data_IF_805689787527
#
_entry.id   IF_805689787527
#
_cell.length_a   1.000
_cell.length_b   1.000
_cell.length_c   1.000
_cell.angle_alpha   90.00
_cell.angle_beta   90.00
_cell.angle_gamma   90.00
#
_symmetry.space_group_name_H-M   'P 1'
#
loop_
_entity.id
_entity.type
_entity.pdbx_description
1 polymer ?
#
# COMPACT_ATOMS: atom_id res chain seq x y z
N UNK A 1 17.56 -0.51 29.56
CA UNK A 1 16.84 -1.41 28.75
C UNK A 1 15.07 -0.51 28.63
N UNK A 2 15.43 -0.02 28.31
CA UNK A 2 13.94 1.13 27.91
C UNK A 2 13.79 1.48 26.05
N UNK A 3 14.68 0.65 25.68
CA UNK A 3 14.73 1.21 23.81
C UNK A 3 13.43 0.62 22.73
N UNK A 4 13.03 -0.85 23.32
CA UNK A 4 12.77 -2.16 22.67
C UNK A 4 11.02 -1.65 21.94
N UNK A 5 10.36 -0.97 23.29
CA UNK A 5 9.02 -0.90 23.02
C UNK A 5 8.58 0.24 22.26
N UNK A 6 9.92 1.32 21.68
CA UNK A 6 9.40 2.29 20.84
C UNK A 6 9.23 1.69 19.23
N UNK A 7 10.77 1.02 19.04
CA UNK A 7 11.32 0.39 17.75
C UNK A 7 9.72 -1.06 17.68
N UNK A 8 9.09 -1.57 18.14
CA UNK A 8 8.52 -2.47 17.82
C UNK A 8 7.20 -1.44 17.38
N UNK A 9 6.76 -0.84 18.42
CA UNK A 9 5.32 -0.22 17.89
C UNK A 9 5.32 0.56 16.60
N UNK A 10 6.99 1.34 16.43
CA UNK A 10 7.09 1.99 15.26
C UNK A 10 7.14 0.85 13.83
N UNK A 11 7.22 -0.07 13.89
CA UNK A 11 6.92 -1.30 12.85
C UNK A 11 6.08 -1.80 12.93
N UNK A 12 5.04 -2.09 14.19
CA UNK A 12 3.67 -2.47 13.44
C UNK A 12 3.06 -0.93 12.86
N UNK A 13 3.22 -0.04 13.11
CA UNK A 13 2.48 1.07 12.43
C UNK A 13 2.76 1.26 11.16
N UNK A 14 4.09 1.02 10.96
CA UNK A 14 4.76 1.07 9.38
C UNK A 14 3.79 -0.70 8.58
N UNK A 15 3.92 -1.40 9.56
CA UNK A 15 3.40 -2.59 8.70
C UNK A 15 1.68 -2.60 8.71
N UNK A 16 1.13 -1.62 9.37
CA UNK A 16 -0.66 -1.98 9.08
C UNK A 16 -0.70 -0.56 8.22
N UNK A 17 0.32 0.89 7.94
CA UNK A 17 0.02 1.35 7.29
C UNK A 17 0.14 1.11 5.72
N UNK A 18 0.90 0.69 5.37
CA UNK A 18 1.06 -0.01 3.96
C UNK A 18 -0.57 -0.63 3.48
N UNK A 19 -0.83 -1.52 4.01
CA UNK A 19 -2.36 -2.15 3.82
C UNK A 19 -3.75 -1.07 3.92
N UNK A 20 -3.47 -0.18 4.64
CA UNK A 20 -4.53 0.26 5.38
C UNK A 20 -4.16 1.88 4.14
N UNK A 21 -3.47 2.60 3.58
CA UNK A 21 -3.33 3.70 2.31
C UNK A 21 -3.66 2.55 1.29
N UNK A 22 -3.61 1.35 0.96
CA UNK A 22 -4.16 0.60 -0.40
C UNK A 22 -5.81 0.75 0.48
N UNK A 23 -5.87 0.48 1.18
CA UNK A 23 -7.73 -0.25 1.07
C UNK A 23 -8.27 1.44 1.23
N UNK A 24 -7.74 2.06 1.15
CA UNK A 24 -8.53 3.78 1.21
C UNK A 24 -8.37 4.36 0.11
N UNK A 25 -7.30 3.76 -1.13
CA UNK A 25 -7.43 4.24 -2.15
C UNK A 25 -8.56 3.50 -2.85
N UNK A 26 -8.52 1.52 -2.64
CA UNK A 26 -8.99 1.17 -2.86
C UNK A 26 -10.81 1.66 -2.97
N UNK A 27 -11.60 2.24 -1.69
CA UNK A 27 -12.12 2.50 -1.80
C UNK A 27 -12.73 3.62 -2.31
N UNK A 28 -11.81 4.86 -2.49
CA UNK A 28 -11.80 5.81 -3.25
C UNK A 28 -12.18 5.98 -4.67
N UNK A 29 -11.51 4.83 -5.54
CA UNK A 29 -11.08 4.68 -6.50
C UNK A 29 -12.42 4.00 -7.06
N UNK A 30 -13.41 2.99 -6.15
CA UNK A 30 -14.38 1.66 -6.94
C UNK A 30 -15.42 3.23 -6.35
N UNK A 31 -15.21 3.96 -4.71
CA UNK A 31 -16.77 4.35 -4.96
C UNK A 31 -16.89 5.44 -5.84
N UNK A 32 -15.75 6.86 -6.32
CA UNK A 32 -16.13 7.44 -7.00
C UNK A 32 -16.48 6.63 -8.86
N UNK A 33 -15.95 5.78 -9.18
CA UNK A 33 -16.63 4.93 -10.06
C UNK A 33 -17.89 4.27 -10.12
N UNK A 34 -18.19 4.16 -8.94
CA UNK A 34 -19.69 4.00 -8.80
C UNK A 34 -20.54 4.89 -9.13
N UNK A 35 -20.23 6.26 -7.79
CA UNK A 35 -20.88 6.72 -7.89
C UNK A 35 -21.52 7.78 -9.33
N UNK A 36 -19.92 7.79 -9.79
CA UNK A 36 -20.13 7.93 -11.63
C UNK A 36 -20.87 7.49 -12.48
N UNK A 37 -20.54 6.43 -12.72
CA UNK A 37 -21.39 4.94 -13.70
C UNK A 37 -23.00 4.95 -13.06
N UNK A 38 -23.55 5.55 -11.93
CA UNK A 38 -24.55 4.65 -11.31
C UNK A 38 -25.48 5.67 -11.68
N UNK A 39 -25.80 6.74 -12.38
CA UNK A 39 -26.50 7.30 -13.10
C UNK A 39 -26.90 6.78 -14.27
N UNK A 40 -26.37 5.91 -15.07
CA UNK A 40 -26.77 5.64 -16.55
C UNK A 40 -27.04 6.33 -17.72
N UNK A 41 -26.68 7.61 -17.77
CA UNK A 41 -27.08 9.02 -18.56
C UNK A 41 -26.45 9.05 -19.08
N UNK A 42 -24.81 9.18 -19.17
CA UNK A 42 -24.02 9.28 -20.00
C UNK A 42 -22.69 8.12 -20.39
N UNK A 43 -23.27 6.92 -20.92
CA UNK A 43 -22.45 5.60 -20.60
C UNK A 43 -21.49 6.19 -21.26
N UNK A 44 -21.23 7.17 -22.53
CA UNK A 44 -20.61 6.97 -23.81
C UNK A 44 -19.83 8.57 -23.47
N UNK A 45 -19.77 9.09 -22.53
CA UNK A 45 -19.53 10.53 -21.87
C UNK A 45 -17.82 10.12 -21.36
N UNK A 46 -16.61 10.56 -22.11
CA UNK A 46 -15.54 9.88 -21.44
C UNK A 46 -15.11 10.86 -19.90
N UNK A 47 -15.16 9.83 -18.90
CA UNK A 47 -14.99 10.30 -17.56
C UNK A 47 -13.35 10.67 -17.32
N UNK A 48 -12.90 11.88 -18.04
CA UNK A 48 -11.82 12.59 -18.11
C UNK A 48 -11.68 12.64 -16.83
N UNK A 49 -11.93 13.54 -16.46
CA UNK A 49 -11.42 14.50 -15.05
C UNK A 49 -12.12 13.17 -14.16
N UNK A 50 -12.05 12.29 -13.70
CA UNK A 50 -12.50 11.04 -12.67
C UNK A 50 -11.30 10.26 -12.62
N UNK A 51 -10.62 10.17 -14.15
CA UNK A 51 -9.65 9.45 -14.36
C UNK A 51 -8.37 9.94 -14.16
N UNK A 52 -8.14 11.14 -14.49
CA UNK A 52 -7.16 12.36 -13.95
C UNK A 52 -6.98 12.46 -12.67
N UNK A 53 -8.24 12.38 -11.52
CA UNK A 53 -8.01 12.29 -10.56
C UNK A 53 -7.93 10.77 -9.73
N UNK A 54 -8.35 9.71 -10.02
CA UNK A 54 -7.87 8.46 -9.52
C UNK A 54 -6.28 7.83 -10.02
N UNK A 55 -6.06 9.10 -11.40
CA UNK A 55 -4.73 8.78 -11.34
C UNK A 55 -3.91 9.74 -10.42
N UNK A 56 -3.73 11.12 -10.00
CA UNK A 56 -3.26 11.52 -9.07
C UNK A 56 -3.21 10.75 -7.88
N UNK A 57 -4.43 10.10 -7.28
CA UNK A 57 -4.65 9.64 -6.09
C UNK A 57 -3.67 8.40 -5.87
N UNK A 58 -3.90 7.64 -7.04
CA UNK A 58 -2.61 6.18 -7.56
C UNK A 58 -1.47 6.53 -7.20
N UNK A 59 -1.02 7.81 -7.93
CA UNK A 59 0.50 8.19 -8.37
C UNK A 59 0.80 8.83 -6.18
N UNK A 60 -0.04 9.77 -5.40
CA UNK A 60 0.57 9.73 -4.29
C UNK A 60 0.13 8.46 -2.94
N UNK A 61 -0.40 7.53 -3.51
CA UNK A 61 -0.76 5.97 -2.83
C UNK A 61 0.41 5.59 -3.27
N UNK A 62 1.02 5.17 -4.43
CA UNK A 62 2.36 4.40 -4.97
C UNK A 62 3.08 5.19 -4.27
N UNK A 63 3.51 6.48 -4.07
CA UNK A 63 4.39 7.32 -3.74
C UNK A 63 4.85 6.86 -1.84
N UNK A 64 3.75 7.05 -1.00
CA UNK A 64 3.62 6.56 0.57
C UNK A 64 3.79 5.25 0.27
N UNK A 65 3.37 4.41 -0.50
CA UNK A 65 3.63 2.70 -0.15
C UNK A 65 5.20 2.48 -0.16
N UNK A 66 5.75 3.14 -1.32
CA UNK A 66 6.90 3.07 -2.00
C UNK A 66 8.15 3.65 -1.12
N UNK A 67 8.08 4.75 -0.52
CA UNK A 67 8.21 5.26 0.51
C UNK A 67 8.39 4.28 1.83
N UNK A 68 7.31 3.74 2.19
CA UNK A 68 7.74 2.65 3.19
C UNK A 68 8.19 1.55 3.28
N UNK A 69 8.01 1.21 1.83
CA UNK A 69 8.66 -0.06 0.99
C UNK A 69 9.80 0.25 1.29
N UNK A 70 11.05 1.15 0.55
CA UNK A 70 12.11 1.48 0.70
C UNK A 70 12.67 1.62 1.96
N UNK A 71 11.94 2.23 3.15
CA UNK A 71 12.19 2.13 4.27
C UNK A 71 12.38 0.87 5.41
N UNK A 72 11.82 0.58 5.03
CA UNK A 72 11.93 -0.96 5.72
C UNK A 72 12.55 -1.97 5.04
N UNK A 73 13.04 -1.85 3.71
CA UNK A 73 14.04 -2.35 3.18
C UNK A 73 14.88 -2.57 3.43
N UNK A 74 15.13 -1.01 3.68
CA UNK A 74 16.99 -0.09 3.40
C UNK A 74 17.10 -1.00 5.41
N UNK A 75 15.89 -0.50 6.15
CA UNK A 75 16.31 -1.07 7.69
C UNK A 75 16.47 -2.49 7.58
N UNK A 76 16.03 -3.58 6.98
CA UNK A 76 16.30 -4.83 6.97
C UNK A 76 17.42 -5.35 6.04
N UNK A 77 18.02 -4.73 5.16
CA UNK A 77 19.33 -4.59 4.78
C UNK A 77 20.28 -4.14 5.22
N UNK A 78 20.10 -2.92 6.51
CA UNK A 78 20.79 -2.76 7.07
C UNK A 78 20.88 -3.71 8.19
N UNK A 79 19.98 -4.04 9.02
CA UNK A 79 20.36 -5.52 9.81
C UNK A 79 21.05 -6.79 9.75
N UNK A 80 21.58 -6.76 8.32
CA UNK A 80 22.76 -7.58 7.76
C UNK A 80 21.92 -8.83 7.02
N UNK A 81 20.21 -8.96 7.15
CA UNK A 81 19.60 -9.31 6.35
C UNK A 81 19.44 -11.24 6.32
N UNK A 82 20.23 -11.61 7.81
CA UNK A 82 20.39 -13.23 7.93
C UNK A 82 19.15 -13.02 9.17
N UNK A 83 18.44 -13.95 8.53
CA UNK A 83 17.43 -14.84 9.96
C UNK A 83 18.16 -15.95 10.25
N UNK A 84 18.74 -15.60 11.38
CA UNK A 84 19.47 -16.25 12.22
C UNK A 84 17.84 -16.33 13.37
N UNK A 85 18.08 -17.62 12.98
CA UNK A 85 16.32 -17.63 13.08
C UNK A 85 16.54 -19.35 14.69
N UNK A 86 16.93 -18.99 15.52
CA UNK A 86 16.74 -20.27 16.20
C UNK A 86 16.99 -20.25 17.75
N UNK A 87 16.47 -18.92 18.91
CA UNK A 87 16.65 -18.49 19.70
C UNK A 87 15.59 -17.62 20.06
N UNK A 88 14.90 -18.22 21.42
CA UNK A 88 13.58 -17.48 22.08
C UNK A 88 14.07 -16.15 22.92
N UNK A 89 14.31 -15.38 21.94
CA UNK A 89 14.60 -14.16 22.46
C UNK A 89 14.20 -12.63 21.38
N UNK A 90 13.67 -11.85 22.41
CA UNK A 90 13.16 -10.55 21.22
C UNK A 90 13.31 -10.00 20.26
N UNK A 91 14.93 -10.28 20.39
CA UNK A 91 15.18 -10.08 18.81
C UNK A 91 15.20 -10.89 17.43
N UNK A 92 14.45 -12.45 17.62
CA UNK A 92 14.17 -13.03 16.92
C UNK A 92 13.02 -12.75 15.97
N UNK A 93 12.05 -12.11 17.26
CA UNK A 93 10.24 -11.58 16.54
C UNK A 93 10.75 -10.54 15.95
N UNK A 94 11.49 -9.39 16.48
CA UNK A 94 11.25 -8.58 15.37
C UNK A 94 11.91 -8.36 14.09
N UNK A 95 12.97 -9.37 13.98
CA UNK A 95 13.37 -9.27 12.70
C UNK A 95 12.00 -10.21 11.88
N UNK A 96 11.51 -11.12 12.18
CA UNK A 96 10.05 -12.06 11.11
C UNK A 96 9.04 -10.66 10.88
N UNK A 97 9.20 -9.58 12.37
CA UNK A 97 8.18 -8.31 11.66
C UNK A 97 8.54 -7.72 10.44
N UNK A 98 9.88 -7.11 10.92
CA UNK A 98 10.63 -6.43 9.69
C UNK A 98 10.35 -7.09 8.25
N UNK A 99 11.02 -8.71 8.02
CA UNK A 99 10.33 -9.20 6.72
C UNK A 99 9.24 -9.71 6.40
N UNK A 100 7.87 -9.49 7.52
CA UNK A 100 6.75 -9.28 6.86
C UNK A 100 6.29 -8.14 6.64
N UNK A 101 6.76 -7.01 7.24
CA UNK A 101 6.16 -5.57 6.33
C UNK A 101 7.01 -5.31 5.26
N UNK A 102 7.69 -5.84 4.66
CA UNK A 102 8.35 -5.77 3.50
C UNK A 102 7.52 -6.45 2.70
N UNK A 103 7.24 -7.76 2.83
CA UNK A 103 6.10 -8.25 1.85
C UNK A 103 5.23 -7.86 1.66
N UNK A 104 4.34 -7.35 2.96
CA UNK A 104 3.16 -6.89 3.15
C UNK A 104 3.26 -5.08 2.44
N UNK A 105 4.60 -4.76 2.82
CA UNK A 105 4.12 -3.31 1.80
C UNK A 105 4.32 -3.72 0.11
N UNK A 106 4.94 -4.54 -0.44
CA UNK A 106 5.44 -5.14 -1.92
C UNK A 106 3.87 -5.04 -2.00
N UNK A 107 3.35 -6.55 -1.56
CA UNK A 107 1.72 -6.69 -1.71
C UNK A 107 0.91 -5.52 -2.15
N UNK A 108 0.71 -4.30 -1.13
CA UNK A 108 0.06 -3.49 -0.99
C UNK A 108 0.02 -2.46 -2.61
N UNK A 109 1.44 -2.72 -2.68
CA UNK A 109 2.12 -2.08 -3.93
C UNK A 109 1.53 -2.41 -5.31
N UNK A 110 1.62 -3.81 -5.50
CA UNK A 110 1.51 -4.92 -6.52
C UNK A 110 -0.35 -4.27 -6.36
N UNK A 111 -1.06 -4.53 -5.13
CA UNK A 111 -2.68 -4.05 -5.03
C UNK A 111 -3.21 -2.59 -5.85
N UNK A 112 -2.11 -1.51 -5.32
CA UNK A 112 -2.84 -0.62 -5.90
C UNK A 112 -2.49 -0.35 -7.33
N UNK A 113 -1.45 -1.00 -8.17
CA UNK A 113 -1.30 -1.21 -9.05
C UNK A 113 -2.31 -1.72 -9.79
N UNK A 114 -3.21 -2.96 -9.37
CA UNK A 114 -4.21 -3.67 -10.21
C UNK A 114 -5.22 -2.74 -10.10
N UNK A 115 -5.66 -2.59 -8.67
CA UNK A 115 -6.77 -1.42 -8.83
C UNK A 115 -6.85 -0.28 -9.70
N UNK A 116 -5.47 0.60 -10.15
CA UNK A 116 -5.61 1.09 -10.82
C UNK A 116 -5.76 1.08 -12.77
N UNK A 117 -5.27 -0.48 -12.76
CA UNK A 117 -5.35 -0.51 -14.05
C UNK A 117 -6.81 -0.44 -14.66
N UNK A 118 -8.04 -0.67 -14.25
CA UNK A 118 -9.32 -0.32 -15.16
C UNK A 118 -9.71 1.17 -14.98
N UNK A 119 -9.08 1.88 -14.31
CA UNK A 119 -9.12 3.48 -14.12
C UNK A 119 -8.55 3.73 -15.46
N UNK A 120 -7.23 2.94 -16.16
CA UNK A 120 -6.70 3.83 -17.27
C UNK A 120 -7.03 2.57 -18.28
N UNK A 121 -7.83 1.61 -18.46
CA UNK A 121 -8.08 0.72 -19.72
C UNK A 121 -9.74 0.76 -19.98
N UNK A 122 -10.35 1.72 -18.90
CA UNK A 122 -11.95 1.73 -19.00
C UNK A 122 -12.17 2.96 -18.92
N UNK A 123 -12.49 3.23 -20.23
CA UNK A 123 -12.77 5.19 -20.53
C UNK A 123 -14.13 5.33 -20.39
N UNK A 124 -15.08 4.59 -20.26
CA UNK A 124 -16.36 4.46 -20.32
C UNK A 124 -17.22 3.59 -19.67
N UNK A 125 -18.09 4.20 -18.63
CA UNK A 125 -19.24 3.72 -17.97
C UNK A 125 -19.80 1.99 -18.56
N UNK A 126 -18.97 1.25 -19.51
CA UNK A 126 -20.00 0.38 -19.97
C UNK A 126 -19.40 -1.00 -18.85
#
# INVERSE_FOLDING_TARGET
MFGLDRQTRDNIWTLIAAPTIWALHFLLAYGVAAVQCAPNQAIFETITATRWMIAGITVVALALIGLIFLRAYREWKGHGGGTVNDQDTDVARESFLEFSTVLLAGLSFVSVIFVALPALFIADCR
#
